data_IF_383488320311
#
_entry.id   IF_383488320311
#
_cell.length_a   1.000
_cell.length_b   1.000
_cell.length_c   1.000
_cell.angle_alpha   90.00
_cell.angle_beta   90.00
_cell.angle_gamma   90.00
#
_symmetry.space_group_name_H-M   'P 1'
#
loop_
_entity.id
_entity.type
_entity.pdbx_description
1 polymer ?
#
# COMPACT_ATOMS: atom_id res chain seq x y z
N UNK A 1 -36.59 -1.00 2.06
CA UNK A 1 -37.81 -0.04 1.57
C UNK A 1 -37.00 1.24 1.09
N UNK A 2 -37.17 2.04 0.40
CA UNK A 2 -36.56 3.29 -0.25
C UNK A 2 -35.27 3.21 -0.70
N UNK A 3 -35.46 3.02 -2.65
CA UNK A 3 -34.55 3.30 -3.02
C UNK A 3 -34.49 4.95 -2.83
N UNK A 4 -33.25 5.47 -2.15
CA UNK A 4 -33.28 6.81 -2.30
C UNK A 4 -32.58 7.42 -3.73
N UNK A 5 -33.17 8.10 -4.83
CA UNK A 5 -32.83 8.61 -5.98
C UNK A 5 -31.59 9.51 -5.44
N UNK A 6 -30.36 9.55 -5.30
CA UNK A 6 -29.21 10.21 -4.85
C UNK A 6 -29.35 11.40 -5.94
N UNK A 7 -29.67 12.53 -5.38
CA UNK A 7 -29.58 13.64 -5.95
C UNK A 7 -27.95 14.20 -7.00
N UNK A 8 -27.97 14.04 -8.05
CA UNK A 8 -26.98 13.91 -8.92
C UNK A 8 -26.08 15.16 -8.63
N UNK A 9 -26.36 15.98 -7.96
CA UNK A 9 -25.88 17.70 -7.85
C UNK A 9 -24.95 17.24 -6.38
N UNK A 10 -25.02 16.48 -5.12
CA UNK A 10 -24.50 15.97 -4.14
C UNK A 10 -23.00 15.00 -4.52
N UNK A 11 -22.59 14.46 -5.47
CA UNK A 11 -21.57 14.02 -5.63
C UNK A 11 -20.04 14.25 -4.90
N UNK A 12 -19.57 13.50 -4.23
CA UNK A 12 -18.00 13.47 -4.09
C UNK A 12 -17.01 13.34 -4.51
N UNK A 13 -16.25 13.66 -4.80
CA UNK A 13 -15.07 13.00 -6.06
C UNK A 13 -13.55 13.25 -4.71
N UNK A 14 -12.95 12.45 -4.89
CA UNK A 14 -11.68 12.48 -4.25
C UNK A 14 -10.81 12.48 -5.32
N UNK A 15 -9.73 12.91 -5.75
CA UNK A 15 -8.47 13.16 -6.12
C UNK A 15 -6.92 12.62 -5.47
N UNK A 16 -6.66 11.73 -5.04
CA UNK A 16 -5.75 10.97 -4.41
C UNK A 16 -4.54 10.66 -5.42
N UNK A 17 -3.67 11.83 -5.91
CA UNK A 17 -2.51 11.43 -7.06
C UNK A 17 -1.57 11.16 -5.91
N UNK A 18 -0.75 10.20 -6.71
CA UNK A 18 0.81 9.58 -6.33
C UNK A 18 1.82 11.07 -6.49
N UNK A 19 3.22 11.09 -6.25
CA UNK A 19 4.25 11.96 -6.39
C UNK A 19 4.93 11.79 -7.29
N UNK A 20 5.79 12.97 -7.51
CA UNK A 20 6.77 12.65 -8.52
C UNK A 20 6.00 12.81 -10.27
N UNK A 21 7.21 12.69 -11.46
CA UNK A 21 7.57 13.16 -12.57
C UNK A 21 5.77 12.41 -13.68
N UNK A 22 5.54 11.01 -12.80
CA UNK A 22 4.25 10.39 -13.30
C UNK A 22 3.46 10.23 -12.97
N UNK A 23 2.95 11.52 -11.39
CA UNK A 23 1.81 11.42 -10.92
C UNK A 23 0.75 12.41 -11.49
N UNK A 24 -0.41 12.28 -11.30
CA UNK A 24 -1.36 13.17 -12.51
C UNK A 24 -1.13 14.66 -12.34
N UNK A 25 -0.85 15.34 -10.83
CA UNK A 25 -0.38 16.72 -10.91
C UNK A 25 0.60 17.14 -11.99
N UNK A 26 1.68 16.30 -11.67
CA UNK A 26 3.12 16.35 -12.27
C UNK A 26 2.78 16.13 -13.39
N UNK A 27 1.80 15.53 -14.29
CA UNK A 27 1.51 15.27 -15.77
C UNK A 27 0.37 16.26 -16.09
N UNK A 28 -0.38 16.52 -15.40
CA UNK A 28 -1.95 17.13 -15.97
C UNK A 28 -2.12 18.90 -15.02
N UNK A 29 -1.18 18.81 -14.18
CA UNK A 29 -1.32 20.21 -13.21
C UNK A 29 -2.69 21.05 -13.00
N UNK A 30 -2.30 21.95 -13.00
CA UNK A 30 -3.97 22.99 -12.98
C UNK A 30 -5.08 22.31 -13.75
N UNK A 31 -4.60 22.36 -14.87
CA UNK A 31 -5.66 22.08 -16.11
C UNK A 31 -6.46 20.51 -15.47
N UNK A 32 -6.16 19.75 -14.91
CA UNK A 32 -6.67 18.77 -14.77
C UNK A 32 -7.94 19.63 -13.37
N UNK A 33 -7.56 19.70 -12.15
CA UNK A 33 -8.43 20.78 -11.24
C UNK A 33 -9.70 20.91 -11.78
N UNK A 34 -9.23 21.98 -13.16
CA UNK A 34 -9.84 22.83 -13.71
C UNK A 34 -11.18 22.14 -14.43
N UNK A 35 -10.90 20.74 -14.93
CA UNK A 35 -11.50 20.19 -15.34
C UNK A 35 -12.40 19.47 -14.47
N UNK A 36 -12.27 19.05 -13.31
CA UNK A 36 -12.63 18.41 -12.20
C UNK A 36 -13.79 19.43 -11.81
N UNK A 37 -13.33 20.77 -11.82
CA UNK A 37 -14.31 21.76 -10.92
C UNK A 37 -15.96 22.02 -12.08
N UNK A 38 -15.27 21.98 -13.48
CA UNK A 38 -16.11 21.63 -14.23
C UNK A 38 -17.15 20.87 -14.32
N UNK A 39 -16.93 19.65 -13.48
CA UNK A 39 -18.61 18.67 -13.14
C UNK A 39 -19.28 19.30 -12.53
N UNK A 40 -19.32 20.09 -11.58
CA UNK A 40 -20.14 20.92 -10.71
C UNK A 40 -20.42 19.70 -9.26
N UNK A 41 -19.38 18.75 -9.48
CA UNK A 41 -18.73 17.89 -8.22
C UNK A 41 -18.28 18.77 -6.96
N UNK A 42 -18.35 18.27 -5.82
CA UNK A 42 -17.57 18.51 -4.79
C UNK A 42 -16.05 18.00 -4.74
N UNK A 43 -14.76 18.47 -4.97
CA UNK A 43 -13.44 17.58 -5.09
C UNK A 43 -12.83 17.95 -3.82
N UNK A 44 -12.49 16.79 -3.47
CA UNK A 44 -11.54 16.94 -2.63
C UNK A 44 -10.15 16.47 -2.70
N UNK A 45 -9.15 17.26 -3.00
CA UNK A 45 -7.41 16.78 -3.04
C UNK A 45 -6.69 16.38 -2.45
N UNK A 46 -6.47 15.17 -2.43
CA UNK A 46 -5.56 14.71 -0.91
C UNK A 46 -3.84 13.91 -1.99
N UNK A 47 -3.42 15.27 -2.26
CA UNK A 47 -1.99 14.68 -2.39
C UNK A 47 -0.76 13.72 -2.04
N UNK A 48 -0.11 12.70 -2.14
CA UNK A 48 0.47 11.85 -1.34
C UNK A 48 1.22 12.95 -0.75
N UNK A 49 1.51 12.56 0.89
CA UNK A 49 2.49 13.53 1.55
C UNK A 49 4.07 14.10 1.18
N UNK A 50 4.13 13.24 0.11
CA UNK A 50 6.02 13.21 0.01
C UNK A 50 5.78 14.71 -1.32
N UNK A 51 4.56 15.02 -1.78
CA UNK A 51 4.67 16.17 -3.01
C UNK A 51 5.02 17.51 -1.93
N UNK A 52 4.36 17.31 -0.71
CA UNK A 52 4.45 19.06 -0.32
C UNK A 52 6.37 19.15 0.73
N UNK A 53 7.03 18.09 0.18
CA UNK A 53 7.96 18.46 0.44
C UNK A 53 8.99 18.10 -0.62
N UNK A 54 8.39 17.55 -1.93
CA UNK A 54 9.70 17.07 -3.14
C UNK A 54 8.78 17.93 -4.30
N UNK A 55 7.46 18.12 -4.25
CA UNK A 55 7.09 18.98 -5.52
C UNK A 55 6.83 20.53 -4.61
N UNK A 56 7.09 20.98 -3.95
CA UNK A 56 7.12 21.92 -2.76
C UNK A 56 6.02 23.13 -3.81
N UNK A 57 7.43 23.45 -5.12
CA UNK A 57 6.29 25.12 -6.03
C UNK A 57 5.24 24.19 -6.50
N UNK A 58 5.22 22.97 -7.43
CA UNK A 58 3.87 22.66 -7.93
C UNK A 58 3.05 23.28 -7.00
N UNK A 59 3.04 22.61 -5.58
CA UNK A 59 1.79 22.63 -4.83
C UNK A 59 1.31 23.79 -4.04
N UNK A 60 2.27 24.61 -3.64
CA UNK A 60 2.02 26.20 -3.93
C UNK A 60 1.28 27.10 -5.03
N UNK A 61 1.64 26.94 -6.55
CA UNK A 61 1.34 27.10 -7.38
C UNK A 61 -0.25 26.43 -7.14
N UNK A 62 -0.78 25.05 -7.58
CA UNK A 62 -1.91 24.75 -7.64
C UNK A 62 -2.73 25.16 -6.50
N UNK A 63 -2.25 25.23 -5.03
CA UNK A 63 -2.84 26.17 -3.50
C UNK A 63 -3.17 27.22 -3.83
N UNK A 64 -2.84 28.26 -4.40
CA UNK A 64 -2.59 29.67 -4.74
C UNK A 64 -3.48 29.67 -6.40
N UNK A 65 -3.67 28.99 -6.97
CA UNK A 65 -4.73 28.88 -8.35
C UNK A 65 -5.79 28.52 -7.95
N UNK A 66 -5.87 27.67 -7.07
CA UNK A 66 -7.31 26.49 -6.63
C UNK A 66 -7.64 26.92 -5.25
N UNK A 67 -7.72 27.54 -4.48
CA UNK A 67 -7.80 28.03 -2.71
C UNK A 67 -9.28 27.08 -2.24
N UNK A 68 -9.30 26.81 -1.02
CA UNK A 68 -10.07 25.79 -0.35
C UNK A 68 -11.77 26.62 -0.55
N UNK A 69 -12.97 25.86 -1.10
CA UNK A 69 -14.06 26.46 -1.51
C UNK A 69 -15.33 25.55 -1.18
N UNK A 70 -16.44 25.67 -0.86
CA UNK A 70 -17.65 25.11 -1.45
C UNK A 70 -17.45 23.43 -1.90
N UNK A 71 -17.16 24.31 -3.41
CA UNK A 71 -16.35 22.95 -4.25
C UNK A 71 -15.12 22.25 -4.29
N UNK A 72 -14.40 22.39 -3.09
CA UNK A 72 -13.04 21.97 -3.49
C UNK A 72 -12.14 22.41 -1.94
N UNK A 73 -11.72 21.18 -1.23
CA UNK A 73 -10.99 20.98 -0.35
C UNK A 73 -9.50 20.45 -0.42
N UNK A 74 -8.86 21.02 -0.09
CA UNK A 74 -7.24 20.90 -0.17
C UNK A 74 -6.71 19.94 1.13
N UNK A 75 -7.29 18.35 1.23
CA UNK A 75 -7.16 17.53 2.35
C UNK A 75 -5.70 17.04 2.88
N UNK A 76 -5.16 17.32 4.14
CA UNK A 76 -4.22 17.17 4.56
C UNK A 76 -3.45 16.10 5.58
N UNK A 77 -4.79 15.25 6.56
CA UNK A 77 -5.03 14.64 7.17
C UNK A 77 -3.79 13.67 7.31
N UNK A 78 -3.79 13.33 8.27
CA UNK A 78 -2.51 12.44 8.87
C UNK A 78 -3.23 10.73 8.65
N UNK A 79 -4.57 10.63 9.46
CA UNK A 79 -5.58 9.64 8.41
C UNK A 79 -5.97 9.87 7.03
N UNK A 80 -6.59 8.73 6.99
CA UNK A 80 -6.89 8.65 5.11
C UNK A 80 -8.67 8.36 5.35
N UNK A 81 -9.05 7.45 6.58
CA UNK A 81 -10.15 7.23 6.86
C UNK A 81 -11.55 8.12 6.56
N UNK A 82 -11.81 9.39 6.89
CA UNK A 82 -12.48 9.74 6.74
C UNK A 82 -12.91 10.72 5.40
N UNK A 83 -12.35 10.88 4.79
CA UNK A 83 -11.84 11.51 3.01
C UNK A 83 -12.10 10.31 2.37
N UNK A 84 -11.73 8.87 2.42
CA UNK A 84 -12.39 7.88 1.75
C UNK A 84 -13.79 7.46 2.24
N UNK A 85 -14.15 8.11 3.35
CA UNK A 85 -15.90 7.48 3.80
C UNK A 85 -16.23 8.33 3.37
N UNK A 86 -16.28 9.46 3.10
CA UNK A 86 -17.09 10.44 2.56
C UNK A 86 -17.21 10.57 1.40
N UNK A 87 -16.38 10.27 0.46
CA UNK A 87 -16.57 10.67 -1.28
C UNK A 87 -17.56 9.62 -1.99
N UNK A 88 -17.74 9.81 -2.86
CA UNK A 88 -18.61 8.98 -3.70
C UNK A 88 -17.52 8.02 -4.77
N UNK A 89 -16.46 8.49 -5.52
CA UNK A 89 -15.77 8.01 -6.16
C UNK A 89 -14.11 8.49 -5.64
N UNK A 90 -12.73 7.72 -6.36
CA UNK A 90 -11.63 7.92 -6.03
C UNK A 90 -11.25 8.20 -7.66
N UNK A 91 -10.67 8.57 -8.03
CA UNK A 91 -9.76 9.43 -9.12
C UNK A 91 -8.01 9.22 -8.59
N UNK A 92 -7.30 8.84 -9.10
CA UNK A 92 -5.91 8.09 -8.36
C UNK A 92 -5.16 7.37 -10.20
N UNK A 93 -3.97 7.01 -9.80
CA UNK A 93 -2.62 6.62 -10.47
C UNK A 93 -2.27 5.77 -10.44
N UNK A 94 -1.23 5.32 -9.66
CA UNK A 94 -0.52 4.33 -9.48
C UNK A 94 -0.19 3.85 -7.48
N UNK A 95 -1.26 4.85 -7.07
CA UNK A 95 -1.09 4.91 -5.53
C UNK A 95 -1.79 3.65 -4.86
N UNK A 96 -1.35 3.28 -3.65
CA UNK A 96 -1.94 2.19 -3.20
C UNK A 96 -3.17 2.41 -2.37
N UNK A 97 -3.36 3.66 -2.33
CA UNK A 97 -4.59 3.90 -1.91
C UNK A 97 -5.76 3.70 -2.51
N UNK A 98 -5.60 3.24 -3.92
CA UNK A 98 -6.63 2.91 -4.48
C UNK A 98 -7.28 1.24 -3.94
N UNK A 99 -6.38 0.11 -3.62
CA UNK A 99 -6.78 -0.56 -2.73
C UNK A 99 -7.73 -0.65 -1.14
N UNK A 100 -7.31 0.53 -0.67
CA UNK A 100 -8.18 0.72 0.21
C UNK A 100 -8.99 1.71 -0.09
N UNK A 101 -9.87 2.37 -1.00
CA UNK A 101 -11.05 2.84 -1.30
C UNK A 101 -11.61 2.23 -1.92
N UNK A 102 -10.88 0.79 -2.71
CA UNK A 102 -11.77 -0.03 -3.29
C UNK A 102 -12.17 -1.25 -2.66
N UNK A 103 -10.97 -1.79 -1.86
CA UNK A 103 -11.24 -2.92 -1.14
C UNK A 103 -12.37 -2.86 0.35
N UNK A 104 -11.65 -1.61 1.22
CA UNK A 104 -12.15 -1.31 2.00
C UNK A 104 -13.61 -0.61 2.28
N UNK A 105 -13.78 0.51 1.36
CA UNK A 105 -14.77 0.91 1.12
C UNK A 105 -16.21 0.45 -0.36
N UNK A 106 -15.15 -0.55 -0.51
CA UNK A 106 -16.27 -0.51 -1.40
C UNK A 106 -17.00 0.09 -2.82
N UNK A 107 -15.97 0.91 -2.91
CA UNK A 107 -16.18 1.98 -4.16
C UNK A 107 -15.36 1.76 -5.62
N UNK A 108 -16.35 2.24 -6.69
CA UNK A 108 -15.17 2.54 -7.70
C UNK A 108 -14.30 3.64 -7.90
N UNK A 109 -13.19 3.00 -8.63
CA UNK A 109 -12.29 4.47 -8.94
C UNK A 109 -12.39 4.35 -10.40
N UNK A 110 -11.20 5.53 -10.54
CA UNK A 110 -10.84 6.18 -12.06
C UNK A 110 -9.20 5.81 -12.10
N UNK A 111 -8.92 5.18 -12.53
CA UNK A 111 -7.51 5.29 -12.37
C UNK A 111 -6.82 6.00 -13.90
N UNK A 112 -5.82 7.39 -13.65
CA UNK A 112 -5.74 7.75 -14.67
C UNK A 112 -4.21 6.70 -15.05
N UNK A 113 -4.26 7.13 -16.69
CA UNK A 113 -3.22 6.92 -17.24
C UNK A 113 -1.45 7.97 -17.75
N UNK A 114 -0.78 7.84 -16.75
CA UNK A 114 0.05 8.68 -16.36
C UNK A 114 1.09 8.65 -17.70
N UNK A 115 0.94 6.68 -18.02
CA UNK A 115 2.14 6.51 -18.47
C UNK A 115 3.24 6.44 -17.77
N UNK A 116 2.84 5.68 -16.67
CA UNK A 116 3.95 5.49 -15.51
C UNK A 116 5.35 4.45 -16.39
N UNK A 117 6.30 4.56 -15.38
CA UNK A 117 7.59 4.08 -16.19
C UNK A 117 8.05 3.54 -14.58
N UNK A 118 7.74 2.16 -14.78
CA UNK A 118 8.17 1.04 -13.54
C UNK A 118 9.61 0.86 -13.29
N UNK A 119 10.62 1.25 -14.21
CA UNK A 119 12.04 1.28 -14.46
C UNK A 119 13.36 1.27 -13.40
N UNK A 120 12.74 2.66 -12.65
CA UNK A 120 13.27 3.32 -11.34
C UNK A 120 12.98 2.34 -10.40
N UNK A 121 12.22 1.17 -10.13
CA UNK A 121 11.67 0.25 -8.55
C UNK A 121 11.74 -1.19 -8.97
N UNK A 122 12.36 -1.70 -8.15
CA UNK A 122 12.18 -2.83 -7.81
C UNK A 122 11.24 -4.01 -8.82
N UNK A 123 10.11 -3.49 -8.94
CA UNK A 123 9.21 -4.30 -9.57
C UNK A 123 9.59 -4.39 -11.44
N UNK A 124 10.56 -3.82 -11.95
CA UNK A 124 11.20 -4.09 -13.22
C UNK A 124 12.08 -5.33 -13.07
N UNK A 125 12.35 -5.85 -12.11
CA UNK A 125 13.26 -7.10 -12.72
C UNK A 125 12.15 -7.86 -12.73
N UNK A 126 11.14 -8.01 -12.37
CA UNK A 126 9.27 -9.11 -12.22
C UNK A 126 9.40 -9.49 -13.77
N UNK A 127 9.48 -10.31 -14.55
CA UNK A 127 8.61 -11.03 -15.79
C UNK A 127 7.42 -11.48 -15.69
N UNK A 128 6.69 -10.94 -14.92
CA UNK A 128 5.54 -10.76 -15.07
C UNK A 128 4.90 -9.34 -14.33
N UNK A 129 3.94 -8.24 -14.60
CA UNK A 129 2.87 -7.50 -14.29
C UNK A 129 3.29 -7.63 -12.43
N UNK A 130 3.38 -7.07 -11.79
CA UNK A 130 2.43 -7.04 -10.27
C UNK A 130 1.23 -7.02 -10.24
N UNK A 131 0.09 -7.87 -9.48
CA UNK A 131 -0.88 -8.06 -9.19
C UNK A 131 -1.66 -6.70 -8.99
N UNK A 132 -1.15 -5.75 -8.37
CA UNK A 132 -2.26 -4.40 -7.82
C UNK A 132 -2.19 -3.71 -8.86
N UNK A 133 -1.15 -3.61 -10.51
CA UNK A 133 -1.05 -3.07 -11.66
C UNK A 133 -2.15 -4.12 -12.43
N UNK A 134 -2.01 -5.28 -12.11
CA UNK A 134 -2.80 -6.21 -12.85
C UNK A 134 -4.33 -6.12 -12.82
N UNK A 135 -4.80 -5.78 -11.57
CA UNK A 135 -6.38 -5.55 -10.79
C UNK A 135 -6.84 -4.06 -11.20
N UNK A 136 -6.09 -3.70 -11.46
CA UNK A 136 -6.55 -1.74 -11.97
C UNK A 136 -7.61 -1.69 -12.47
N UNK A 137 -7.71 -2.27 -13.97
CA UNK A 137 -8.70 -2.13 -14.72
C UNK A 137 -9.87 -2.75 -14.33
N UNK A 138 -9.90 -3.62 -13.58
CA UNK A 138 -11.04 -4.50 -13.31
C UNK A 138 -11.67 -3.42 -11.26
N UNK A 139 -11.20 -2.55 -11.34
CA UNK A 139 -11.40 -2.15 -9.75
C UNK A 139 -12.52 -0.51 -10.43
N UNK A 140 -12.37 -0.03 -11.78
CA UNK A 140 -12.83 1.05 -12.70
C UNK A 140 -12.68 0.99 -13.96
N UNK A 141 -12.76 2.78 -14.37
CA UNK A 141 -12.17 2.68 -15.44
C UNK A 141 -10.96 3.18 -15.40
N UNK A 142 -10.54 3.43 -16.85
CA UNK A 142 -9.12 3.82 -17.64
C UNK A 142 -9.13 5.75 -17.92
N UNK A 143 -8.48 6.40 -17.21
CA UNK A 143 -8.72 8.27 -17.78
C UNK A 143 -7.77 8.14 -18.71
N UNK A 144 -7.40 8.51 -19.36
CA UNK A 144 -6.41 9.02 -20.46
C UNK A 144 -6.59 10.74 -21.18
N UNK A 145 -5.72 10.56 -22.12
CA UNK A 145 -5.68 12.17 -22.62
C UNK A 145 -6.94 12.13 -23.32
N UNK A 146 -7.56 11.64 -24.47
CA UNK A 146 -8.16 11.28 -24.83
C UNK A 146 -9.71 11.35 -24.55
N UNK A 147 -10.15 10.70 -23.25
CA UNK A 147 -11.52 10.19 -22.73
C UNK A 147 -11.46 11.43 -22.05
N UNK A 148 -10.72 12.39 -21.50
CA UNK A 148 -10.62 13.59 -20.25
C UNK A 148 -11.70 14.74 -20.68
N UNK A 149 -11.78 14.93 -21.40
CA UNK A 149 -13.65 15.98 -22.10
C UNK A 149 -14.63 15.18 -21.23
N UNK A 150 -14.62 13.92 -21.40
CA UNK A 150 -15.97 13.27 -20.68
C UNK A 150 -16.12 12.98 -19.42
N UNK A 151 -15.09 13.34 -18.43
CA UNK A 151 -14.57 13.12 -17.16
C UNK A 151 -16.04 13.11 -16.44
N UNK A 152 -16.96 14.08 -16.63
CA UNK A 152 -18.24 13.96 -15.73
C UNK A 152 -18.93 12.63 -15.89
N UNK A 153 -19.24 12.78 -17.35
CA UNK A 153 -20.23 10.92 -17.88
C UNK A 153 -19.11 10.16 -17.17
N UNK A 154 -17.90 9.97 -17.38
CA UNK A 154 -16.89 9.00 -17.24
C UNK A 154 -16.77 8.79 -15.17
N UNK A 155 -17.21 9.30 -14.43
CA UNK A 155 -18.16 9.56 -13.20
C UNK A 155 -18.77 8.86 -12.53
N UNK A 156 -20.03 9.49 -14.10
CA UNK A 156 -21.58 8.95 -13.73
C UNK A 156 -21.71 7.47 -13.69
N UNK A 157 -20.81 7.00 -15.21
CA UNK A 157 -20.85 6.14 -15.32
C UNK A 157 -20.40 5.25 -14.24
N UNK A 158 -18.89 5.06 -13.63
CA UNK A 158 -18.28 4.35 -12.98
C UNK A 158 -19.18 4.34 -12.11
N UNK A 159 -20.00 5.29 -11.25
CA UNK A 159 -20.60 5.35 -10.57
C UNK A 159 -22.36 4.40 -9.93
N UNK A 160 -22.38 4.24 -11.42
CA UNK A 160 -23.92 3.25 -11.79
C UNK A 160 -23.71 1.77 -12.33
N UNK A 161 -22.33 1.55 -12.52
CA UNK A 161 -22.38 0.56 -13.51
C UNK A 161 -21.46 -0.57 -12.49
N UNK A 162 -22.55 -1.60 -12.33
CA UNK A 162 -22.96 -2.72 -11.40
C UNK A 162 -21.49 -3.51 -11.61
N UNK A 163 -21.18 -3.68 -12.81
CA UNK A 163 -20.20 -5.21 -13.23
C UNK A 163 -18.34 -4.57 -12.62
N UNK A 164 -18.41 -3.13 -11.98
CA UNK A 164 -17.65 -2.66 -10.90
C UNK A 164 -17.79 -3.52 -9.77
N UNK A 165 -18.62 -3.50 -9.15
CA UNK A 165 -19.20 -3.78 -8.11
C UNK A 165 -18.83 -5.52 -8.05
N UNK A 166 -19.48 -6.21 -8.71
CA UNK A 166 -18.96 -7.54 -8.80
C UNK A 166 -17.39 -8.24 -8.76
N UNK A 167 -16.85 -7.08 -9.84
CA UNK A 167 -15.17 -7.07 -10.14
C UNK A 167 -14.83 -6.70 -8.71
N UNK A 168 -15.01 -5.54 -7.74
CA UNK A 168 -14.66 -5.36 -6.81
C UNK A 168 -14.12 -6.89 -5.79
N UNK A 169 -15.32 -7.30 -6.04
CA UNK A 169 -15.77 -8.77 -4.94
C UNK A 169 -14.87 -9.37 -4.96
N UNK A 170 -14.94 -9.99 -6.28
CA UNK A 170 -13.71 -10.94 -6.76
C UNK A 170 -12.43 -10.47 -6.30
N UNK A 171 -11.76 -8.92 -6.45
CA UNK A 171 -10.29 -8.75 -6.30
C UNK A 171 -10.60 -9.19 -4.66
N UNK A 172 -11.19 -8.44 -4.14
CA UNK A 172 -11.08 -8.71 -2.25
C UNK A 172 -11.11 -10.22 -2.02
N UNK A 173 -11.52 -11.45 -2.62
CA UNK A 173 -11.71 -12.49 -2.33
C UNK A 173 -10.25 -13.22 -2.83
N UNK A 174 -9.64 -12.78 -3.91
CA UNK A 174 -7.86 -12.71 -4.25
C UNK A 174 -6.94 -11.99 -3.34
N UNK A 175 -7.61 -11.13 -2.76
CA UNK A 175 -6.44 -10.35 -1.77
C UNK A 175 -6.70 -10.83 -0.56
N UNK A 176 -8.29 -11.17 0.25
CA UNK A 176 -8.23 -11.42 1.23
C UNK A 176 -8.28 -12.61 2.15
N UNK A 177 -7.37 -13.28 2.46
CA UNK A 177 -7.76 -14.77 3.22
C UNK A 177 -8.27 -14.80 4.65
N UNK A 178 -8.64 -14.04 5.26
CA UNK A 178 -8.87 -13.85 6.59
C UNK A 178 -9.54 -12.43 7.19
N UNK A 179 -10.63 -12.39 6.01
CA UNK A 179 -11.18 -10.60 6.10
C UNK A 179 -11.67 -10.37 8.17
N UNK A 180 -11.45 -9.10 8.57
CA UNK A 180 -11.90 -9.12 9.60
C UNK A 180 -11.47 -9.73 11.19
N UNK A 181 -10.37 -10.57 10.45
CA UNK A 181 -9.86 -11.63 11.93
C UNK A 181 -8.36 -10.88 11.93
N UNK A 182 -7.70 -10.16 11.06
CA UNK A 182 -6.19 -9.60 10.79
C UNK A 182 -5.31 -9.23 12.67
N UNK A 183 -6.41 -8.40 13.28
CA UNK A 183 -6.04 -8.07 14.21
C UNK A 183 -6.07 -9.56 15.43
N UNK A 184 -6.57 -10.31 15.46
CA UNK A 184 -6.66 -11.05 16.35
C UNK A 184 -5.39 -12.10 15.86
N UNK A 185 -5.59 -12.52 14.73
CA UNK A 185 -4.00 -13.74 14.10
C UNK A 185 -2.92 -12.98 14.69
N UNK A 186 -2.64 -11.56 14.66
CA UNK A 186 -1.35 -10.82 14.59
C UNK A 186 -1.21 -10.85 16.56
N UNK A 187 -2.11 -10.74 16.99
CA UNK A 187 -1.97 -10.66 18.56
C UNK A 187 -2.09 -12.30 19.04
N UNK A 188 -2.56 -13.06 18.56
CA UNK A 188 -2.13 -14.48 18.99
C UNK A 188 -0.48 -15.42 18.32
N UNK A 189 -0.07 -14.53 17.28
CA UNK A 189 1.15 -15.06 16.50
C UNK A 189 1.82 -14.12 17.66
N UNK A 190 2.10 -12.95 17.76
CA UNK A 190 2.88 -12.49 19.07
C UNK A 190 2.92 -12.80 20.43
N UNK A 191 1.65 -13.11 20.76
CA UNK A 191 1.76 -13.55 22.48
C UNK A 191 1.88 -15.20 22.24
N UNK A 192 1.80 -16.37 21.44
CA UNK A 192 2.08 -17.65 21.01
C UNK A 192 3.60 -17.41 20.77
N UNK A 193 4.48 -16.46 20.14
CA UNK A 193 6.08 -16.28 19.80
C UNK A 193 6.81 -15.88 20.75
N UNK A 194 6.16 -14.71 21.61
CA UNK A 194 6.60 -14.43 22.89
C UNK A 194 6.55 -15.28 24.27
N UNK A 195 5.51 -16.51 24.25
CA UNK A 195 5.62 -17.42 25.49
C UNK A 195 6.60 -18.90 24.53
N UNK A 196 6.56 -18.83 23.45
CA UNK A 196 7.91 -19.95 22.93
C UNK A 196 9.25 -19.45 22.75
N UNK A 197 9.81 -17.99 22.88
CA UNK A 197 10.69 -17.44 23.02
C UNK A 197 11.41 -17.67 24.68
N UNK A 198 10.30 -17.29 25.64
CA UNK A 198 9.94 -17.25 27.13
C UNK A 198 10.26 -18.70 27.39
N UNK A 199 10.02 -19.50 27.07
CA UNK A 199 10.27 -21.07 27.69
C UNK A 199 11.79 -21.11 27.86
N UNK A 200 12.13 -21.03 28.68
CA UNK A 200 13.67 -21.72 29.29
C UNK A 200 13.80 -22.95 29.03
N UNK A 201 15.26 -23.17 28.22
CA UNK A 201 15.35 -24.97 27.74
C UNK A 201 15.59 -25.54 29.42
N UNK A 202 15.31 -26.53 29.51
CA UNK A 202 15.15 -27.29 30.72
C UNK A 202 16.69 -27.73 31.03
N UNK A 203 16.65 -27.10 32.24
CA UNK A 203 18.30 -27.21 33.05
C UNK A 203 18.76 -28.67 32.84
N UNK A 204 19.82 -28.88 31.99
CA UNK A 204 20.37 -30.24 32.06
C UNK A 204 20.97 -30.93 33.25
N UNK A 205 20.42 -31.59 33.92
CA UNK A 205 20.54 -32.11 35.38
C UNK A 205 21.81 -33.01 34.80
N UNK A 206 22.76 -32.44 35.46
CA UNK A 206 24.25 -32.76 35.52
C UNK A 206 24.05 -34.01 36.24
N UNK A 207 24.83 -35.12 35.26
CA UNK A 207 24.55 -36.37 35.94
C UNK A 207 25.55 -36.69 37.26
N UNK A 208 24.94 -37.13 38.60
CA UNK A 208 25.60 -37.05 39.94
C UNK A 208 26.67 -38.06 40.22
N UNK A 209 27.75 -37.03 40.00
CA UNK A 209 29.00 -37.90 40.49
C UNK A 209 29.52 -38.84 41.87
N UNK A 210 28.40 -39.89 41.31
CA UNK A 210 28.81 -41.00 42.81
C UNK A 210 30.02 -41.51 42.32
N UNK A 211 30.76 -41.02 43.68
CA UNK A 211 32.14 -41.72 44.18
C UNK A 211 32.65 -43.05 43.89
N UNK A 212 33.07 -43.56 43.05
CA UNK A 212 33.74 -44.90 43.45
C UNK A 212 35.54 -45.28 43.29
N UNK A 213 36.05 -44.31 43.94
CA UNK A 213 37.40 -44.87 44.61
C UNK A 213 38.63 -45.93 44.20
N UNK A 214 39.87 -45.04 43.48
CA UNK A 214 41.10 -45.54 43.80
C UNK A 214 41.08 -47.36 43.00
N UNK A 215 41.94 -47.02 41.75
CA UNK A 215 43.48 -47.81 41.77
C UNK A 215 44.51 -47.03 41.02
N UNK A 216 45.87 -46.98 41.67
CA UNK A 216 47.06 -46.75 41.31
C UNK A 216 48.03 -47.45 40.53
N UNK A 217 49.29 -47.30 39.89
CA UNK A 217 50.15 -47.46 39.24
C UNK A 217 50.29 -48.10 37.84
N UNK A 218 51.17 -47.87 36.76
CA UNK A 218 52.24 -48.03 36.95
C UNK A 218 52.90 -47.15 35.85
N UNK A 219 54.33 -46.87 36.25
CA UNK A 219 55.57 -45.97 34.90
C UNK A 219 55.30 -46.62 33.61
N UNK A 220 56.21 -46.24 32.64
CA UNK A 220 57.19 -45.66 32.05
C UNK A 220 56.90 -44.84 31.00
N UNK A 221 58.20 -44.03 30.48
CA UNK A 221 58.91 -43.61 29.08
C UNK A 221 57.81 -44.58 27.72
N UNK A 222 57.85 -43.81 26.60
CA UNK A 222 58.57 -42.16 26.37
C UNK A 222 58.44 -42.53 24.55
N UNK A 223 58.94 -41.60 23.85
CA UNK A 223 60.04 -39.67 24.29
C UNK A 223 59.82 -39.03 22.95
N UNK A 224 59.79 -37.58 23.40
CA UNK A 224 60.34 -36.66 22.21
C UNK A 224 60.34 -36.55 20.40
N UNK A 225 60.04 -35.64 20.34
CA UNK A 225 60.81 -35.14 19.55
C UNK A 225 59.60 -33.43 19.11
N UNK A 226 60.00 -32.01 18.50
CA UNK A 226 59.42 -31.40 17.93
C UNK A 226 59.62 -31.21 16.38
N UNK A 227 58.90 -30.44 15.63
CA UNK A 227 59.44 -29.54 14.48
C UNK A 227 57.80 -28.52 14.23
N UNK A 228 58.26 -27.49 13.72
CA UNK A 228 57.59 -26.83 13.19
C UNK A 228 57.26 -26.23 11.76
N UNK A 229 56.45 -26.15 11.20
CA UNK A 229 56.40 -25.09 9.88
C UNK A 229 55.29 -24.23 9.29
N UNK A 230 55.54 -23.43 8.70
CA UNK A 230 54.48 -22.63 8.28
C UNK A 230 54.32 -23.06 6.57
N UNK A 231 53.25 -22.78 5.60
CA UNK A 231 53.16 -21.98 4.31
C UNK A 231 51.38 -21.51 4.28
N UNK A 232 50.60 -20.91 4.80
CA UNK A 232 50.53 -19.70 3.38
C UNK A 232 50.40 -20.32 2.02
N UNK A 233 48.56 -19.91 1.61
CA UNK A 233 47.91 -19.68 0.47
C UNK A 233 48.08 -18.14 0.11
N UNK A 234 47.07 -17.94 -1.17
CA UNK A 234 47.40 -16.83 -1.74
C UNK A 234 45.92 -16.69 -2.14
#
# INVERSE_FOLDING_TARGET
EASSEKDTSTRTVLLAPSWGPSAILSRFGADFIRDLLKTGYHIIVRPHPQSFTSEKDLMDKLMAEFPDSEQLEWNRDTDNFDALNRSDILISDFSGVIFDFSLVFDKPVICADTKFDDSPYDAWWLKRLPWGLSVIPRLGAKLTEENRSDLKKMIDDCLEDESFTESRHQVRDEAWAFQGEGNKRVCDYLVNKYEELNKKEPEEEEPDKKDSGKKKKDKKSSDKKESEKEESEK
#
